data_IF_293487347294
#
_entry.id   IF_293487347294
#
_cell.length_a   1.000
_cell.length_b   1.000
_cell.length_c   1.000
_cell.angle_alpha   90.00
_cell.angle_beta   90.00
_cell.angle_gamma   90.00
#
_symmetry.space_group_name_H-M   'P 1'
#
loop_
_entity.id
_entity.type
_entity.pdbx_description
1 polymer ?
#
# COMPACT_ATOMS: atom_id res chain seq x y z
N UNK A 1 11.50 8.44 1.43
CA UNK A 1 10.65 7.33 1.97
C UNK A 1 9.40 8.67 0.85
N UNK A 2 8.58 8.14 0.19
CA UNK A 2 8.05 8.91 -0.87
C UNK A 2 6.40 9.28 0.23
N UNK A 3 5.55 9.89 0.83
CA UNK A 3 4.17 9.88 0.98
C UNK A 3 3.34 10.13 -0.02
N UNK A 4 3.84 10.98 -1.00
CA UNK A 4 2.97 11.19 -2.17
C UNK A 4 2.66 9.78 -2.73
N UNK A 5 3.51 8.75 -2.77
CA UNK A 5 3.63 7.09 -2.99
C UNK A 5 2.71 6.61 -2.59
N UNK A 6 2.71 6.97 -1.18
CA UNK A 6 1.79 6.14 -0.19
C UNK A 6 0.48 7.07 -0.48
N UNK A 7 0.01 8.25 -0.55
CA UNK A 7 -1.28 8.51 -0.76
C UNK A 7 -1.96 7.97 -2.32
N UNK A 8 -0.93 8.19 -3.47
CA UNK A 8 -1.23 7.55 -4.96
C UNK A 8 -1.79 6.31 -4.26
N UNK A 9 -1.44 5.26 -4.04
CA UNK A 9 -1.60 4.01 -3.89
C UNK A 9 -2.93 4.09 -2.92
N UNK A 10 -3.07 4.34 -2.04
CA UNK A 10 -4.58 4.75 -1.19
C UNK A 10 -5.66 5.03 -2.11
N UNK A 11 -5.52 6.06 -2.94
CA UNK A 11 -6.10 6.32 -3.91
C UNK A 11 -6.76 5.27 -4.84
N UNK A 12 -5.50 4.66 -5.53
CA UNK A 12 -5.54 3.82 -6.10
C UNK A 12 -6.93 2.60 -5.62
N UNK A 13 -6.08 2.15 -4.41
CA UNK A 13 -6.84 1.02 -3.49
C UNK A 13 -8.30 1.91 -3.30
N UNK A 14 -8.71 2.83 -3.25
CA UNK A 14 -10.07 3.04 -2.94
C UNK A 14 -10.53 3.38 -4.09
N UNK A 15 -10.11 2.90 -5.68
CA UNK A 15 -10.98 3.02 -7.13
C UNK A 15 -11.21 1.71 -7.60
N UNK A 16 -10.06 1.12 -7.11
CA UNK A 16 -9.68 -0.45 -7.26
C UNK A 16 -10.30 -1.85 -6.36
N UNK A 17 -11.46 -2.19 -6.48
CA UNK A 17 -11.42 -3.12 -5.39
C UNK A 17 -10.86 -4.47 -5.51
N UNK A 18 -10.45 -4.81 -6.32
CA UNK A 18 -9.63 -6.46 -6.63
C UNK A 18 -8.54 -5.88 -5.55
N UNK A 19 -7.75 -4.76 -5.92
CA UNK A 19 -6.71 -4.30 -5.38
C UNK A 19 -6.59 -4.38 -3.82
N UNK A 20 -7.80 -3.69 -3.54
CA UNK A 20 -8.11 -3.61 -1.95
C UNK A 20 -8.34 -4.85 -1.25
N UNK A 21 -8.72 -5.66 -1.91
CA UNK A 21 -8.72 -7.09 -1.54
C UNK A 21 -7.64 -7.75 -1.51
N UNK A 22 -6.63 -7.71 -2.27
CA UNK A 22 -5.38 -8.15 -2.42
C UNK A 22 -4.75 -7.63 -1.19
N UNK A 23 -4.84 -6.35 -0.88
CA UNK A 23 -3.92 -5.72 0.07
C UNK A 23 -4.54 -6.05 1.28
N UNK A 24 -5.63 -6.30 1.60
CA UNK A 24 -6.36 -6.79 2.76
C UNK A 24 -6.58 -8.33 3.09
N UNK A 25 -6.07 -9.05 1.86
CA UNK A 25 -5.15 -10.16 2.30
C UNK A 25 -3.92 -10.78 2.48
N UNK A 26 -3.19 -9.21 2.37
CA UNK A 26 -1.71 -9.53 2.73
C UNK A 26 -1.36 -9.69 4.65
N UNK A 27 -0.81 -10.63 4.64
CA UNK A 27 -0.69 -11.18 5.66
C UNK A 27 0.48 -10.31 6.59
N UNK A 28 1.38 -9.55 6.13
CA UNK A 28 2.21 -8.42 6.37
C UNK A 28 2.64 -7.00 5.82
N UNK A 29 2.81 -6.20 6.81
CA UNK A 29 3.47 -5.05 5.74
C UNK A 29 4.30 -4.85 4.48
N UNK A 30 5.42 -6.10 4.27
CA UNK A 30 5.76 -6.18 3.51
C UNK A 30 5.27 -6.78 2.27
N UNK A 31 4.47 -7.76 2.43
CA UNK A 31 3.55 -8.27 1.33
C UNK A 31 2.68 -6.70 0.67
N UNK A 32 2.23 -5.86 1.43
CA UNK A 32 1.39 -4.79 1.04
C UNK A 32 2.11 -4.44 0.32
N UNK A 33 3.56 -4.24 0.40
CA UNK A 33 4.50 -2.70 -0.07
C UNK A 33 5.21 -3.85 -1.47
N UNK A 34 4.97 -4.98 -1.90
CA UNK A 34 5.24 -5.99 -2.93
C UNK A 34 4.01 -5.33 -3.66
N UNK A 35 3.11 -5.31 -3.32
CA UNK A 35 2.01 -5.59 -4.25
C UNK A 35 1.70 -4.10 -4.94
N UNK A 36 2.18 -3.34 -3.75
CA UNK A 36 2.52 -1.67 -4.00
C UNK A 36 3.51 -1.52 -5.34
N UNK A 37 4.56 -2.13 -4.82
CA UNK A 37 5.42 -1.76 -6.17
C UNK A 37 5.34 -3.06 -7.54
N UNK A 38 4.65 -3.95 -7.56
CA UNK A 38 3.55 -4.36 -8.43
C UNK A 38 2.69 -3.53 -9.14
N UNK A 39 2.44 -2.29 -8.30
CA UNK A 39 1.24 -1.39 -9.35
C UNK A 39 1.89 0.10 -9.66
N UNK A 40 3.42 -0.21 -8.92
CA UNK A 40 4.23 0.99 -9.68
C UNK A 40 4.68 1.94 -8.07
N UNK A 41 3.79 1.44 -7.26
CA UNK A 41 4.10 2.76 -6.13
C UNK A 41 5.02 1.89 -5.16
N UNK A 42 6.13 3.05 -5.15
CA UNK A 42 7.70 3.12 -4.24
C UNK A 42 6.87 3.80 -2.79
N UNK A 43 6.98 2.65 -1.68
CA UNK A 43 7.05 2.84 -0.62
C UNK A 43 7.19 1.95 0.43
N UNK A 44 7.74 1.66 1.65
CA UNK A 44 8.10 0.59 2.33
C UNK A 44 6.99 0.27 3.49
N UNK A 45 7.42 -0.35 4.07
CA UNK A 45 6.69 -1.79 5.57
C UNK A 45 6.77 -0.38 6.21
N UNK A 46 7.73 0.52 6.86
CA UNK A 46 7.55 1.33 7.68
C UNK A 46 6.89 2.65 7.40
N UNK A 47 6.73 2.82 6.38
CA UNK A 47 5.87 3.79 6.06
C UNK A 47 4.21 3.37 5.63
N UNK A 48 3.74 2.04 5.59
CA UNK A 48 2.76 1.32 6.04
C UNK A 48 2.36 1.22 7.04
N UNK A 49 3.15 0.96 7.79
CA UNK A 49 3.01 0.58 9.66
C UNK A 49 2.22 1.49 10.05
N UNK A 50 3.26 2.49 9.62
CA UNK A 50 3.24 4.47 10.55
C UNK A 50 1.56 4.86 10.15
N UNK A 51 1.77 4.58 8.77
CA UNK A 51 0.14 5.16 8.37
C UNK A 51 -1.16 4.41 9.14
N UNK A 52 -0.90 2.91 9.36
CA UNK A 52 -1.77 2.25 9.77
C UNK A 52 -1.99 2.20 11.28
N UNK A 53 -1.11 3.35 11.80
CA UNK A 53 -1.02 3.30 13.55
C UNK A 53 -1.09 4.89 13.36
N UNK A 54 -1.41 5.86 12.01
CA UNK A 54 -2.21 7.26 12.86
C UNK A 54 -0.95 8.36 11.77
#
# INVERSE_FOLDING_TARGET
MSKAQLNAFMVKMAADSDLRARVDAAADPAAVVMIAHAEGHRFTAATWSRHLRG
#
